data_IF_928410855585
#
_entry.id   IF_928410855585
#
_cell.length_a   1.000
_cell.length_b   1.000
_cell.length_c   1.000
_cell.angle_alpha   90.00
_cell.angle_beta   90.00
_cell.angle_gamma   90.00
#
_symmetry.space_group_name_H-M   'P 1'
#
loop_
_entity.id
_entity.type
_entity.pdbx_description
1 polymer ?
#
# COMPACT_ATOMS: atom_id res chain seq x y z
N UNK A 1 -15.27 -40.00 -28.32
CA UNK A 1 -16.82 -39.12 -28.09
C UNK A 1 -16.65 -39.05 -26.32
N UNK A 2 -16.23 -38.38 -25.90
CA UNK A 2 -16.23 -37.65 -24.77
C UNK A 2 -15.79 -36.40 -24.78
N UNK A 3 -16.03 -35.59 -25.69
CA UNK A 3 -15.92 -33.78 -25.60
C UNK A 3 -17.15 -33.41 -24.81
N UNK A 4 -17.14 -33.52 -23.25
CA UNK A 4 -17.96 -32.38 -22.24
C UNK A 4 -17.22 -32.28 -21.27
N UNK A 5 -16.06 -31.59 -20.82
CA UNK A 5 -15.90 -31.41 -19.83
C UNK A 5 -16.95 -30.89 -18.76
N UNK A 6 -17.34 -32.24 -18.21
CA UNK A 6 -18.43 -31.46 -16.79
C UNK A 6 -18.41 -30.36 -15.94
N UNK A 7 -18.32 -29.49 -16.62
CA UNK A 7 -17.87 -28.41 -15.25
C UNK A 7 -19.44 -27.86 -14.24
N UNK A 8 -19.28 -28.58 -13.45
CA UNK A 8 -19.96 -28.36 -11.94
C UNK A 8 -19.84 -27.14 -11.32
N UNK A 9 -20.77 -26.05 -10.98
CA UNK A 9 -20.49 -24.79 -10.32
C UNK A 9 -21.42 -25.23 -8.64
N UNK A 10 -20.51 -24.77 -7.74
CA UNK A 10 -21.05 -24.21 -6.54
C UNK A 10 -20.83 -23.56 -6.05
N UNK A 11 -21.91 -23.23 -5.34
CA UNK A 11 -21.63 -21.61 -4.18
C UNK A 11 -21.75 -21.76 -2.89
N UNK A 12 -21.56 -21.08 -2.07
CA UNK A 12 -22.05 -21.22 -0.34
C UNK A 12 -21.95 -19.98 -0.45
N UNK A 13 -22.69 -19.08 -0.35
CA UNK A 13 -23.09 -17.36 0.17
C UNK A 13 -23.37 -17.63 1.60
N UNK A 14 -23.83 -18.57 2.33
CA UNK A 14 -23.69 -18.26 4.31
C UNK A 14 -22.39 -18.71 4.41
N UNK A 15 -20.90 -18.96 3.98
CA UNK A 15 -20.16 -19.10 4.92
C UNK A 15 -19.37 -18.02 5.59
N UNK A 16 -19.44 -18.41 6.67
CA UNK A 16 -18.39 -17.39 7.90
C UNK A 16 -16.95 -17.18 7.32
N UNK A 17 -16.96 -16.48 6.13
CA UNK A 17 -15.16 -16.37 5.93
C UNK A 17 -15.03 -15.24 7.00
N UNK A 18 -13.47 -15.12 7.61
CA UNK A 18 -13.24 -13.99 8.20
C UNK A 18 -12.05 -13.28 7.45
N UNK A 19 -11.60 -12.19 7.66
CA UNK A 19 -10.85 -11.59 7.07
C UNK A 19 -9.35 -12.07 7.32
N UNK A 20 -8.55 -12.40 6.33
CA UNK A 20 -7.22 -12.48 6.63
C UNK A 20 -6.61 -13.98 6.92
N UNK A 21 -7.80 -15.08 6.99
CA UNK A 21 -8.21 -16.54 7.21
C UNK A 21 -7.84 -17.04 5.54
N UNK A 22 -7.14 -18.50 6.31
CA UNK A 22 -6.90 -18.76 4.70
C UNK A 22 -7.66 -19.99 4.76
N UNK A 23 -8.55 -20.38 3.91
CA UNK A 23 -9.63 -21.35 3.37
C UNK A 23 -9.12 -22.24 1.84
N UNK A 24 -9.72 -23.30 2.38
CA UNK A 24 -9.22 -24.51 1.16
C UNK A 24 -10.60 -25.02 0.85
N UNK A 25 -11.04 -25.44 -0.66
CA UNK A 25 -11.78 -26.23 -0.90
C UNK A 25 -11.75 -27.50 -1.50
N UNK A 26 -12.33 -28.11 -0.63
CA UNK A 26 -12.37 -29.54 -0.42
C UNK A 26 -13.57 -30.67 -1.99
N UNK A 27 -13.11 -30.96 -2.74
CA UNK A 27 -14.70 -31.69 -3.84
C UNK A 27 -14.41 -33.06 -3.41
N UNK A 28 -15.45 -33.73 -2.86
CA UNK A 28 -15.20 -35.19 -2.65
C UNK A 28 -16.51 -36.02 -3.46
N UNK A 29 -15.92 -36.90 -4.27
CA UNK A 29 -16.17 -37.61 -5.35
C UNK A 29 -16.89 -39.16 -4.74
N UNK A 30 -18.54 -39.34 -4.67
CA UNK A 30 -18.88 -40.66 -4.07
C UNK A 30 -19.22 -41.34 -5.00
N UNK A 31 -18.63 -42.01 -5.01
CA UNK A 31 -19.48 -43.90 -5.86
C UNK A 31 -20.83 -44.48 -5.16
N UNK A 32 -21.14 -44.68 -6.29
CA UNK A 32 -22.61 -45.75 -5.63
C UNK A 32 -22.16 -47.12 -4.56
N UNK A 33 -20.76 -47.41 -5.12
CA UNK A 33 -20.33 -48.40 -3.96
C UNK A 33 -19.74 -48.07 -2.66
N UNK A 34 -19.76 -46.74 -2.29
CA UNK A 34 -19.33 -46.10 -0.95
C UNK A 34 -17.70 -45.61 -1.53
N UNK A 35 -17.16 -45.58 -2.29
CA UNK A 35 -15.43 -45.31 -2.11
C UNK A 35 -15.89 -43.98 -2.84
N UNK A 36 -14.69 -43.76 -1.92
CA UNK A 36 -14.33 -41.43 -1.90
C UNK A 36 -13.08 -41.18 -2.50
N UNK A 37 -12.79 -40.09 -2.88
CA UNK A 37 -11.69 -39.86 -3.53
C UNK A 37 -11.90 -38.17 -3.42
N UNK A 38 -11.29 -37.86 -2.98
CA UNK A 38 -11.10 -35.85 -2.36
C UNK A 38 -9.70 -35.41 -3.26
N UNK A 39 -10.44 -34.16 -3.78
CA UNK A 39 -9.40 -33.56 -4.01
C UNK A 39 -9.76 -31.94 -3.38
N UNK A 40 -8.15 -30.95 -3.39
CA UNK A 40 -8.31 -29.95 -2.42
C UNK A 40 -7.67 -28.59 -3.16
N UNK A 41 -8.39 -28.27 -3.70
CA UNK A 41 -8.15 -26.42 -4.38
C UNK A 41 -6.96 -26.26 -3.82
N UNK A 42 -6.34 -25.14 -4.60
CA UNK A 42 -5.36 -23.71 -3.69
C UNK A 42 -5.99 -23.04 -2.90
N UNK A 43 -5.33 -22.89 -2.09
CA UNK A 43 -5.69 -21.85 -0.74
C UNK A 43 -5.79 -20.59 -0.73
N UNK A 44 -7.06 -19.77 -0.80
CA UNK A 44 -7.39 -18.60 -0.93
C UNK A 44 -7.43 -17.86 0.71
N UNK A 45 -7.36 -16.46 0.59
CA UNK A 45 -7.27 -15.46 1.68
C UNK A 45 -8.88 -14.73 1.69
N UNK A 46 -9.57 -14.32 2.35
CA UNK A 46 -10.42 -13.02 2.05
C UNK A 46 -9.61 -12.01 2.41
N UNK A 47 -9.75 -10.53 2.26
CA UNK A 47 -9.11 -9.28 2.49
C UNK A 47 -10.28 -8.47 1.92
N UNK A 48 -11.11 -7.98 3.06
CA UNK A 48 -11.53 -6.62 2.53
C UNK A 48 -11.60 -5.30 2.96
N UNK A 49 -9.80 -5.14 4.31
CA UNK A 49 -9.39 -4.20 4.43
C UNK A 49 -9.01 -3.58 4.04
N UNK A 50 -8.41 -2.30 3.91
CA UNK A 50 -7.52 -1.58 2.83
C UNK A 50 -6.23 -1.64 3.89
N UNK A 51 -5.12 -1.25 3.09
CA UNK A 51 -3.77 -0.70 4.05
C UNK A 51 -4.01 0.20 5.20
N UNK A 52 -3.26 0.08 5.92
CA UNK A 52 -2.93 0.65 7.62
C UNK A 52 -1.98 2.00 7.18
N UNK A 53 -2.04 3.20 7.87
CA UNK A 53 -1.94 4.34 6.82
C UNK A 53 -0.64 4.63 8.01
N UNK A 54 0.50 5.04 7.58
CA UNK A 54 1.75 5.25 8.18
C UNK A 54 2.29 6.45 8.62
N UNK A 55 3.58 6.74 9.21
CA UNK A 55 4.21 8.40 9.51
C UNK A 55 5.11 8.63 8.37
N UNK A 56 4.58 10.03 7.68
CA UNK A 56 5.21 10.89 6.83
C UNK A 56 6.22 11.87 7.43
N UNK A 57 7.49 11.90 7.43
CA UNK A 57 8.24 12.82 8.01
C UNK A 57 8.56 13.71 6.27
N UNK A 58 9.15 14.61 6.57
CA UNK A 58 9.95 15.35 5.65
C UNK A 58 11.25 14.80 5.55
N UNK A 59 11.89 15.32 4.28
CA UNK A 59 13.46 14.70 4.12
C UNK A 59 14.55 15.71 3.77
N UNK A 60 15.72 15.81 4.71
CA UNK A 60 16.40 16.88 4.03
C UNK A 60 17.95 15.83 3.30
N UNK A 61 17.91 16.60 2.08
CA UNK A 61 19.02 16.73 1.28
C UNK A 61 20.39 17.12 1.74
N UNK A 62 21.35 16.60 2.24
CA UNK A 62 22.37 17.40 2.39
C UNK A 62 23.37 16.01 3.31
N UNK A 63 24.28 16.71 3.69
CA UNK A 63 24.94 16.44 5.00
C UNK A 63 24.32 16.54 6.36
N UNK A 64 25.01 16.00 7.45
CA UNK A 64 24.25 16.23 8.68
C UNK A 64 25.81 17.66 9.56
N UNK A 65 26.25 17.77 8.79
CA UNK A 65 27.36 19.04 9.13
C UNK A 65 26.82 19.92 7.71
N UNK A 66 25.77 19.93 7.13
CA UNK A 66 25.37 21.32 5.94
C UNK A 66 24.12 21.77 6.73
N UNK A 67 23.28 20.63 7.74
CA UNK A 67 22.21 21.20 8.71
C UNK A 67 22.17 20.52 9.94
N UNK A 68 22.30 21.57 10.75
CA UNK A 68 22.52 20.76 12.63
C UNK A 68 21.15 20.75 12.85
N UNK A 69 20.17 21.14 12.62
CA UNK A 69 18.82 21.13 12.85
C UNK A 69 18.16 19.86 12.36
N UNK A 70 18.57 19.01 10.97
CA UNK A 70 18.23 18.36 9.93
C UNK A 70 18.50 16.85 11.23
N UNK A 71 18.97 16.51 12.16
CA UNK A 71 19.53 15.55 12.57
C UNK A 71 18.65 14.84 13.80
N UNK A 72 17.29 15.13 13.86
CA UNK A 72 16.18 14.71 14.13
C UNK A 72 15.23 14.18 12.75
N UNK A 73 14.80 13.25 12.95
CA UNK A 73 14.00 12.32 11.62
C UNK A 73 12.61 13.13 11.10
N UNK A 74 12.31 14.16 11.54
CA UNK A 74 11.36 15.47 11.52
C UNK A 74 12.28 16.90 11.39
N UNK A 75 12.66 17.45 10.12
CA UNK A 75 12.78 18.99 9.39
C UNK A 75 11.77 19.75 9.39
N UNK A 76 11.12 20.64 11.02
CA UNK A 76 10.07 21.20 10.47
C UNK A 76 10.46 22.93 10.17
N UNK A 77 11.86 22.81 9.19
CA UNK A 77 12.17 23.97 8.58
C UNK A 77 13.21 23.95 7.77
N UNK A 78 13.06 23.75 6.31
CA UNK A 78 14.07 23.58 5.18
C UNK A 78 14.51 24.86 4.70
N UNK A 79 16.02 25.21 4.25
CA UNK A 79 16.74 25.75 4.19
C UNK A 79 17.09 26.21 2.66
N UNK A 80 16.94 25.05 2.07
CA UNK A 80 16.71 25.21 0.61
C UNK A 80 15.72 25.18 0.21
N UNK A 81 15.05 26.64 -0.79
CA UNK A 81 14.01 26.34 -1.50
C UNK A 81 13.87 25.72 -3.11
N UNK A 82 14.91 24.85 -3.63
CA UNK A 82 14.66 24.24 -4.77
C UNK A 82 14.39 23.16 -4.85
N UNK A 83 13.83 22.54 -3.45
CA UNK A 83 13.41 20.66 -4.11
C UNK A 83 12.43 21.06 -2.78
N UNK A 84 11.53 19.94 -2.49
CA UNK A 84 10.95 19.55 -1.51
C UNK A 84 10.87 17.60 -1.47
N UNK A 85 10.97 17.12 -0.17
CA UNK A 85 11.46 15.52 -0.18
C UNK A 85 11.06 15.64 1.25
N UNK A 86 10.43 14.30 1.01
CA UNK A 86 10.01 13.23 1.71
C UNK A 86 9.90 11.86 2.00
N UNK A 87 9.53 11.39 3.48
CA UNK A 87 10.14 10.07 3.60
C UNK A 87 8.63 9.56 4.51
N UNK A 88 9.03 8.47 4.26
CA UNK A 88 7.27 7.59 5.05
C UNK A 88 7.64 6.02 5.37
N UNK A 89 7.57 6.02 6.54
CA UNK A 89 7.53 5.02 7.17
C UNK A 89 7.12 4.46 8.18
N UNK A 90 7.13 3.23 8.84
CA UNK A 90 6.36 2.69 9.71
C UNK A 90 5.01 2.73 9.90
N UNK A 91 3.86 1.88 9.76
CA UNK A 91 2.34 1.50 10.11
C UNK A 91 1.88 1.09 8.48
N UNK A 92 2.78 1.51 7.46
CA UNK A 92 2.33 1.32 6.37
C UNK A 92 2.58 -0.52 5.97
N UNK A 93 0.68 -0.86 6.26
CA UNK A 93 0.85 -2.27 6.18
C UNK A 93 -0.31 -2.80 5.59
N UNK A 94 -0.22 -4.09 5.28
CA UNK A 94 -1.76 -4.53 5.08
C UNK A 94 -1.19 -5.66 5.26
N UNK A 95 -1.70 -6.59 6.47
CA UNK A 95 -1.60 -7.57 6.66
C UNK A 95 -2.30 -8.81 5.63
N UNK A 96 -3.59 -9.03 4.81
CA UNK A 96 -4.06 -9.75 3.72
C UNK A 96 -3.39 -10.05 2.73
N UNK A 97 -3.32 -8.70 2.21
CA UNK A 97 -3.31 -8.61 0.62
C UNK A 97 -1.82 -7.74 0.39
N UNK A 98 -1.25 -7.25 1.09
CA UNK A 98 -0.15 -6.59 1.29
C UNK A 98 -0.03 -5.15 0.20
N UNK A 99 0.90 -4.33 0.49
CA UNK A 99 1.06 -3.10 -0.05
C UNK A 99 1.34 -3.05 -1.64
N UNK A 100 0.75 -2.78 -2.54
CA UNK A 100 1.22 -2.55 -3.73
C UNK A 100 2.05 -1.53 -4.60
N UNK A 101 1.74 -0.21 -4.13
CA UNK A 101 2.13 0.91 -4.30
C UNK A 101 1.58 1.52 -3.20
N UNK A 102 2.37 2.89 -3.52
CA UNK A 102 2.08 4.56 -2.84
C UNK A 102 2.31 5.91 -3.68
N UNK A 103 1.04 6.51 -3.60
CA UNK A 103 1.03 7.59 -4.38
C UNK A 103 1.56 9.34 -3.28
N UNK A 104 2.03 10.20 -4.00
CA UNK A 104 2.55 11.14 -2.92
C UNK A 104 2.03 12.28 -3.83
N UNK A 105 1.80 13.04 -2.70
CA UNK A 105 1.37 14.54 -3.26
C UNK A 105 2.06 15.86 -2.35
N UNK A 106 2.67 16.86 -3.34
CA UNK A 106 2.82 18.13 -2.27
C UNK A 106 1.96 19.26 -2.34
N UNK A 107 1.74 19.83 -1.39
CA UNK A 107 0.69 21.05 -1.48
C UNK A 107 0.89 22.18 -0.66
N UNK A 108 0.40 23.11 -0.32
CA UNK A 108 0.11 24.50 0.40
C UNK A 108 -0.55 24.21 1.60
N UNK A 109 -1.47 23.20 1.48
CA UNK A 109 -2.47 22.78 2.67
C UNK A 109 -2.40 21.61 2.97
N UNK A 110 -3.53 21.36 4.05
CA UNK A 110 -3.00 19.80 4.10
C UNK A 110 -4.76 19.17 3.06
N UNK A 111 -3.99 18.15 2.38
CA UNK A 111 -4.56 17.20 1.31
C UNK A 111 -4.43 18.34 0.04
N UNK A 112 -3.88 19.27 -0.19
CA UNK A 112 -3.58 19.77 -1.75
C UNK A 112 -2.72 19.14 -2.66
N UNK A 113 -2.85 19.38 -3.61
CA UNK A 113 -2.00 18.79 -4.68
C UNK A 113 -1.52 20.02 -5.73
N UNK A 114 -1.16 21.41 -5.20
CA UNK A 114 -1.18 22.62 -5.84
C UNK A 114 0.40 23.10 -6.49
N UNK A 115 1.58 22.05 -5.61
CA UNK A 115 2.84 22.18 -5.84
C UNK A 115 3.04 20.73 -6.82
N UNK A 116 2.59 19.76 -6.43
CA UNK A 116 2.85 18.69 -7.46
C UNK A 116 1.79 17.67 -7.17
N UNK A 117 1.22 17.36 -8.36
CA UNK A 117 -0.02 16.36 -8.07
C UNK A 117 0.54 14.98 -7.85
N UNK A 118 -0.33 14.30 -7.45
CA UNK A 118 -0.62 12.76 -6.86
C UNK A 118 0.45 11.96 -8.06
N UNK A 119 1.42 11.22 -7.71
CA UNK A 119 2.17 10.58 -8.32
C UNK A 119 2.61 9.43 -7.89
N UNK A 120 2.66 8.53 -8.72
CA UNK A 120 2.65 7.10 -8.21
C UNK A 120 4.23 6.96 -7.95
N UNK A 121 4.66 6.15 -6.99
CA UNK A 121 6.14 5.87 -6.66
C UNK A 121 6.03 4.52 -6.53
N UNK A 122 5.15 3.40 -6.67
CA UNK A 122 5.32 2.00 -6.55
C UNK A 122 5.66 1.72 -5.31
N UNK A 123 6.90 1.25 -4.74
CA UNK A 123 7.03 1.09 -3.26
C UNK A 123 8.47 1.74 -2.93
N UNK A 124 8.57 2.76 -3.20
CA UNK A 124 9.71 3.61 -2.65
C UNK A 124 8.75 4.10 -1.98
N UNK A 125 9.72 4.59 -0.52
CA UNK A 125 9.46 5.18 0.45
C UNK A 125 10.18 6.65 0.63
N UNK A 126 10.48 7.04 -0.37
CA UNK A 126 11.18 8.54 -0.23
C UNK A 126 10.81 9.08 -1.68
N UNK A 127 10.96 9.97 -1.54
CA UNK A 127 10.11 11.08 -3.12
C UNK A 127 10.75 12.59 -2.93
N UNK A 128 11.69 12.96 -3.87
CA UNK A 128 12.12 14.65 -3.72
C UNK A 128 11.53 14.74 -5.25
N UNK A 129 10.99 15.82 -5.42
CA UNK A 129 10.61 17.08 -6.50
C UNK A 129 11.89 17.95 -6.32
N UNK A 130 12.62 18.52 -7.82
CA UNK A 130 13.23 19.50 -7.51
C UNK A 130 12.79 20.23 -8.64
N UNK A 131 13.83 21.33 -8.81
CA UNK A 131 13.54 22.30 -9.15
C UNK A 131 11.70 23.18 -9.15
N UNK A 132 11.41 23.10 -7.76
CA UNK A 132 10.20 24.12 -7.60
C UNK A 132 10.72 25.10 -6.35
N UNK A 133 10.15 26.46 -6.60
CA UNK A 133 10.44 27.68 -6.44
C UNK A 133 9.53 27.78 -5.01
N UNK A 134 10.27 27.76 -3.79
CA UNK A 134 9.36 28.04 -2.68
C UNK A 134 9.63 29.07 -2.01
N UNK A 135 8.35 29.91 -1.36
CA UNK A 135 8.32 30.85 -1.01
C UNK A 135 9.05 30.78 0.95
N UNK A 136 9.46 32.25 0.57
CA UNK A 136 9.64 31.90 2.61
C UNK A 136 8.84 32.42 3.25
N UNK A 137 8.71 31.43 4.41
CA UNK A 137 7.72 31.55 5.07
C UNK A 137 6.09 30.79 5.12
N UNK A 138 6.17 30.09 3.94
CA UNK A 138 5.33 29.23 3.40
C UNK A 138 5.00 27.68 4.00
N UNK A 139 4.15 27.21 4.56
CA UNK A 139 4.09 25.96 4.64
C UNK A 139 3.92 25.19 3.83
N UNK A 140 4.60 23.99 3.73
CA UNK A 140 4.21 22.98 2.29
C UNK A 140 3.89 21.48 3.15
N UNK A 141 2.97 20.72 2.43
CA UNK A 141 2.61 19.81 3.10
C UNK A 141 2.84 18.55 2.22
N UNK A 142 2.93 16.91 2.61
CA UNK A 142 3.46 16.10 1.96
C UNK A 142 2.33 15.15 2.62
N UNK A 143 1.62 14.47 1.68
CA UNK A 143 0.65 13.34 1.83
C UNK A 143 0.88 12.41 1.04
N UNK A 144 0.42 11.19 1.50
CA UNK A 144 0.83 9.63 0.93
C UNK A 144 -0.40 8.91 1.00
N UNK A 145 -0.65 8.22 0.29
CA UNK A 145 -1.57 7.23 0.06
C UNK A 145 -1.13 5.87 -0.56
#
# INVERSE_FOLDING_TARGET
TLDDEMRFNVTNASAPLENGFEYFIDVTAVSMSGRRNTQTAAAFTTDWTGPEVGEVNDLFIGSTEDCIYCRTQEIDVQINATYLSAEWCCGWEDDESGLVKYSVSFGTSNHTDDVMPWTDVGLNETWTVWDVELETGVTYYTCVV
#
